data_IF_153936042318
#
_entry.id   IF_153936042318
#
_cell.length_a   1.000
_cell.length_b   1.000
_cell.length_c   1.000
_cell.angle_alpha   90.00
_cell.angle_beta   90.00
_cell.angle_gamma   90.00
#
_symmetry.space_group_name_H-M   'P 1'
#
loop_
_entity.id
_entity.type
_entity.pdbx_description
1 polymer ?
#
# COMPACT_ATOMS: atom_id res chain seq x y z
N UNK A 1 12.95 10.75 55.26
CA UNK A 1 13.51 8.79 54.59
C UNK A 1 12.63 9.20 53.05
N UNK A 2 13.64 8.75 52.19
CA UNK A 2 13.05 8.39 50.92
C UNK A 2 11.84 8.08 50.92
N UNK A 3 10.69 8.52 49.65
CA UNK A 3 9.46 7.89 49.40
C UNK A 3 10.11 6.71 48.30
N UNK A 4 9.67 5.32 48.94
CA UNK A 4 9.87 3.99 47.91
C UNK A 4 8.94 3.33 47.01
N UNK A 5 8.19 4.71 46.30
CA UNK A 5 7.38 4.10 45.21
C UNK A 5 7.66 4.42 44.05
N UNK A 6 8.76 3.76 43.30
CA UNK A 6 8.90 3.76 41.77
C UNK A 6 8.05 3.78 41.15
N UNK A 7 7.94 4.19 40.06
CA UNK A 7 7.24 3.77 38.74
C UNK A 7 6.66 2.58 38.61
N UNK A 8 5.43 2.25 38.12
CA UNK A 8 5.48 0.78 37.68
C UNK A 8 6.15 -0.06 36.63
N UNK A 9 5.82 -0.85 36.66
CA UNK A 9 7.44 -1.89 35.70
C UNK A 9 6.02 -2.77 34.65
N UNK A 10 6.50 -2.82 33.47
CA UNK A 10 6.48 -3.65 32.88
C UNK A 10 6.91 -5.18 32.25
N UNK A 11 6.43 -6.09 32.37
CA UNK A 11 7.01 -7.41 32.05
C UNK A 11 6.27 -8.32 31.17
N UNK A 12 7.37 -8.64 30.48
CA UNK A 12 6.70 -10.09 29.38
C UNK A 12 6.77 -11.47 29.99
N UNK A 13 5.81 -12.12 30.02
CA UNK A 13 6.32 -13.41 30.81
C UNK A 13 7.74 -14.24 29.30
N UNK A 14 7.53 -13.83 28.55
CA UNK A 14 8.03 -14.73 27.42
C UNK A 14 9.05 -13.51 26.02
N UNK A 15 9.83 -12.95 26.18
CA UNK A 15 10.73 -12.23 26.21
C UNK A 15 11.08 -12.98 24.34
N UNK A 16 11.32 -14.00 24.07
CA UNK A 16 11.25 -15.12 22.98
C UNK A 16 10.05 -14.63 21.86
N UNK A 17 8.93 -14.50 22.32
CA UNK A 17 7.66 -13.99 21.93
C UNK A 17 7.09 -12.60 21.44
N UNK A 18 7.15 -11.93 22.57
CA UNK A 18 6.99 -10.74 22.94
C UNK A 18 7.91 -9.68 23.61
N UNK A 19 8.60 -8.80 23.69
CA UNK A 19 9.65 -8.14 24.16
C UNK A 19 8.67 -6.33 24.56
N UNK A 20 8.65 -6.37 25.97
CA UNK A 20 8.06 -4.92 26.13
C UNK A 20 8.64 -3.88 27.27
N UNK A 21 8.94 -2.66 26.72
CA UNK A 21 9.22 -1.97 26.82
C UNK A 21 8.95 -1.29 28.76
N UNK A 22 10.23 -1.70 29.57
CA UNK A 22 9.48 -1.68 31.12
C UNK A 22 9.12 -0.26 31.54
N UNK A 23 9.39 0.84 30.85
CA UNK A 23 8.78 1.98 31.01
C UNK A 23 7.72 1.96 30.87
N UNK A 24 7.30 2.34 29.23
CA UNK A 24 6.65 2.50 28.53
C UNK A 24 5.35 2.07 28.25
N UNK A 25 5.48 0.69 28.29
CA UNK A 25 4.80 -0.40 27.89
C UNK A 25 4.79 -0.65 26.61
N UNK A 26 5.33 0.10 25.60
CA UNK A 26 5.41 -0.32 24.38
C UNK A 26 5.93 -1.95 24.04
N UNK A 27 5.31 -2.52 23.65
CA UNK A 27 5.16 -4.07 23.11
C UNK A 27 5.94 -4.48 21.82
N UNK A 28 6.60 -5.43 21.17
CA UNK A 28 6.78 -5.23 20.18
C UNK A 28 7.34 -7.08 19.67
N UNK A 29 6.25 -7.45 19.08
CA UNK A 29 6.29 -8.67 18.69
C UNK A 29 7.57 -9.38 18.20
N UNK A 30 8.05 -10.94 18.49
CA UNK A 30 9.74 -11.11 17.90
C UNK A 30 9.45 -12.54 17.59
N UNK A 31 8.24 -13.36 17.98
CA UNK A 31 7.83 -14.31 17.84
C UNK A 31 6.83 -15.31 17.58
N UNK A 32 6.58 -16.08 17.16
CA UNK A 32 5.24 -16.90 17.27
C UNK A 32 4.98 -17.51 18.85
N UNK A 33 3.68 -17.12 19.33
CA UNK A 33 3.83 -17.90 20.75
C UNK A 33 2.87 -17.25 21.84
N UNK A 34 2.30 -17.84 23.06
CA UNK A 34 1.71 -16.96 23.63
C UNK A 34 2.50 -15.92 24.69
N UNK A 35 2.57 -15.08 25.11
CA UNK A 35 2.90 -14.60 26.25
C UNK A 35 2.10 -13.61 27.34
N UNK A 36 2.32 -13.37 28.64
CA UNK A 36 1.60 -12.26 29.41
C UNK A 36 1.94 -11.28 29.66
N UNK A 37 1.79 -9.72 29.15
CA UNK A 37 2.00 -8.39 29.67
C UNK A 37 1.82 -8.26 31.54
N UNK A 38 2.64 -7.93 31.76
CA UNK A 38 2.19 -7.77 33.34
C UNK A 38 2.85 -6.73 33.58
N UNK A 39 1.69 -5.53 34.48
CA UNK A 39 2.01 -4.34 34.43
C UNK A 39 1.94 -4.36 36.23
N UNK A 40 3.49 -4.25 36.93
CA UNK A 40 3.53 -4.00 38.17
C UNK A 40 4.27 -3.08 38.86
N UNK A 41 2.59 -2.23 39.95
CA UNK A 41 2.94 -1.28 40.73
C UNK A 41 3.00 -1.62 41.66
N UNK A 42 3.28 -0.49 42.77
CA UNK A 42 3.95 -0.12 44.06
C UNK A 42 2.40 -1.54 44.68
N UNK A 43 1.08 -1.32 44.82
CA UNK A 43 -0.06 -2.05 45.26
C UNK A 43 -1.32 -2.76 44.34
N UNK A 44 -0.77 -2.84 43.24
CA UNK A 44 -0.99 -3.27 41.92
C UNK A 44 -0.65 -4.37 41.66
N UNK A 45 -0.88 -5.66 40.31
CA UNK A 45 -0.40 -6.34 39.53
C UNK A 45 -1.52 -6.39 38.57
N UNK A 46 -1.66 -6.09 37.33
CA UNK A 46 -2.13 -6.36 35.94
C UNK A 46 -1.58 -7.45 35.11
N UNK A 47 -2.53 -8.24 34.67
CA UNK A 47 -2.04 -9.19 33.78
C UNK A 47 -2.48 -8.89 32.61
N UNK A 48 -2.30 -9.36 31.33
CA UNK A 48 -3.60 -9.73 30.08
C UNK A 48 -2.41 -10.51 29.18
N UNK A 49 -3.06 -11.60 28.41
CA UNK A 49 -2.44 -12.69 27.49
C UNK A 49 -2.56 -11.74 26.18
N UNK A 50 -1.21 -11.89 25.50
CA UNK A 50 -1.45 -11.21 24.17
C UNK A 50 -0.58 -13.01 23.60
N UNK A 51 -1.50 -12.92 22.06
CA UNK A 51 -1.41 -14.13 21.20
C UNK A 51 -0.50 -13.87 20.44
N UNK A 52 0.56 -14.51 20.32
CA UNK A 52 1.41 -13.66 18.81
C UNK A 52 1.11 -14.71 17.36
N UNK A 53 0.41 -14.53 16.64
CA UNK A 53 0.26 -15.46 15.74
C UNK A 53 1.41 -15.30 14.69
N UNK A 54 2.35 -16.30 13.96
CA UNK A 54 2.89 -16.43 12.49
C UNK A 54 1.72 -16.29 11.88
N UNK A 55 1.54 -15.30 10.98
CA UNK A 55 0.75 -15.04 9.93
C UNK A 55 1.12 -15.14 8.58
N UNK A 56 0.45 -15.37 7.73
CA UNK A 56 1.11 -15.58 6.10
C UNK A 56 1.20 -14.26 6.15
N UNK A 57 2.41 -13.26 5.81
CA UNK A 57 2.52 -11.78 5.22
C UNK A 57 3.24 -11.39 4.27
N UNK A 58 2.19 -10.24 4.01
CA UNK A 58 2.24 -9.80 1.90
C UNK A 58 2.31 -8.54 2.18
N UNK A 59 3.73 -8.36 1.81
CA UNK A 59 4.43 -7.36 1.36
C UNK A 59 4.53 -7.20 0.14
N UNK A 60 3.97 -5.58 -0.10
CA UNK A 60 3.96 -4.67 -1.73
C UNK A 60 5.01 -3.90 -1.88
N UNK A 61 5.99 -3.98 -2.71
CA UNK A 61 6.74 -2.74 -2.87
C UNK A 61 6.08 -2.01 -3.73
N UNK A 62 6.30 -0.51 -3.82
CA UNK A 62 5.83 0.91 -4.78
C UNK A 62 7.04 0.37 -6.29
N UNK A 63 6.54 0.68 -7.07
CA UNK A 63 7.55 0.48 -8.22
C UNK A 63 8.26 1.90 -7.83
N UNK A 64 9.80 2.09 -8.74
CA UNK A 64 10.63 3.04 -7.69
C UNK A 64 10.73 4.19 -9.00
N UNK A 65 9.70 4.09 -10.16
CA UNK A 65 9.37 5.24 -11.08
C UNK A 65 8.11 6.39 -10.31
N UNK A 66 8.07 7.52 -11.04
CA UNK A 66 6.84 8.74 -10.71
C UNK A 66 6.01 7.38 -11.53
N UNK A 67 4.76 7.78 -11.13
CA UNK A 67 3.20 6.91 -11.93
C UNK A 67 2.15 8.70 -12.54
N UNK A 68 2.18 8.41 -13.50
CA UNK A 68 1.40 9.26 -14.25
C UNK A 68 0.29 8.60 -15.24
N UNK A 69 -0.65 9.00 -15.44
CA UNK A 69 -1.52 9.11 -16.61
C UNK A 69 -1.15 9.36 -17.99
N UNK A 70 -0.71 10.08 -18.12
CA UNK A 70 -0.07 10.91 -19.63
C UNK A 70 0.49 10.01 -20.42
N UNK A 71 1.78 9.16 -19.65
CA UNK A 71 2.12 8.29 -21.01
C UNK A 71 2.60 7.31 -19.94
N UNK A 72 1.54 6.71 -19.46
CA UNK A 72 1.22 5.28 -18.79
C UNK A 72 1.90 4.07 -19.68
N UNK A 73 2.33 3.11 -18.46
CA UNK A 73 3.05 1.92 -19.39
C UNK A 73 2.17 0.93 -19.94
N UNK A 74 2.09 0.71 -20.99
CA UNK A 74 0.94 -0.10 -21.91
C UNK A 74 0.77 -1.49 -20.70
N UNK A 75 1.73 -1.87 -20.20
CA UNK A 75 1.23 -2.91 -19.51
C UNK A 75 0.80 -2.74 -17.60
N UNK A 76 0.81 -1.14 -17.43
CA UNK A 76 0.69 -0.65 -16.15
C UNK A 76 2.06 -0.73 -15.24
N UNK A 77 1.39 -0.14 -14.37
CA UNK A 77 2.70 -0.22 -13.38
C UNK A 77 2.82 -1.15 -12.33
N UNK A 78 3.61 -1.98 -12.09
CA UNK A 78 3.86 -2.96 -11.52
C UNK A 78 4.35 -2.67 -9.77
N UNK A 79 3.72 -3.54 -9.07
CA UNK A 79 3.22 -2.74 -7.10
C UNK A 79 3.90 -4.05 -7.25
N UNK A 80 5.04 -4.65 -6.42
CA UNK A 80 5.63 -6.56 -6.75
C UNK A 80 5.03 -6.91 -4.96
N UNK A 81 4.92 -7.98 -5.07
CA UNK A 81 3.71 -8.88 -3.96
C UNK A 81 5.08 -9.77 -3.54
N UNK A 82 5.50 -9.95 -2.45
CA UNK A 82 5.73 -10.93 -1.71
C UNK A 82 5.01 -11.85 -0.67
N UNK A 83 4.68 -12.57 -0.78
CA UNK A 83 4.09 -14.14 -0.23
C UNK A 83 5.05 -14.70 1.14
N UNK A 84 5.32 -14.54 2.02
CA UNK A 84 5.85 -15.22 2.91
C UNK A 84 5.36 -15.99 4.35
N UNK A 85 4.61 -17.61 4.07
CA UNK A 85 4.38 -18.09 5.03
C UNK A 85 4.59 -18.25 6.41
N UNK A 86 3.97 -18.87 7.26
CA UNK A 86 4.54 -18.80 8.55
C UNK A 86 4.80 -20.06 8.70
N UNK A 87 5.45 -20.85 8.14
CA UNK A 87 6.37 -21.79 7.65
C UNK A 87 8.12 -21.28 7.56
N UNK A 88 8.40 -19.98 7.06
CA UNK A 88 9.35 -19.29 6.75
C UNK A 88 9.93 -19.57 5.45
N UNK A 89 8.88 -20.12 4.50
CA UNK A 89 9.24 -20.44 3.20
C UNK A 89 8.58 -19.07 2.89
N UNK A 90 9.30 -18.64 1.78
CA UNK A 90 9.20 -17.63 0.78
C UNK A 90 8.85 -18.36 0.05
N UNK A 91 6.95 -18.09 -0.60
CA UNK A 91 6.38 -19.22 -1.15
C UNK A 91 6.80 -18.79 -2.50
N UNK A 92 7.78 -18.75 -3.20
CA UNK A 92 8.70 -18.75 -4.46
C UNK A 92 7.55 -20.27 -4.98
N UNK A 93 6.24 -20.06 -5.19
CA UNK A 93 5.40 -20.68 -6.05
C UNK A 93 5.30 -22.59 -5.60
N UNK A 94 4.97 -22.88 -4.41
CA UNK A 94 4.49 -24.31 -4.98
C UNK A 94 3.29 -24.80 -4.26
N UNK A 95 2.21 -24.45 -5.53
CA UNK A 95 0.98 -24.61 -5.97
C UNK A 95 0.97 -24.10 -7.29
N UNK A 96 -0.07 -25.12 -7.78
CA UNK A 96 -0.29 -24.68 -9.31
C UNK A 96 -1.49 -23.97 -9.37
N UNK A 97 -1.64 -22.83 -8.67
CA UNK A 97 -2.96 -22.10 -8.78
C UNK A 97 -2.41 -21.13 -10.43
N UNK A 98 -3.18 -21.08 -11.17
CA UNK A 98 -3.55 -20.26 -12.05
C UNK A 98 -3.30 -18.96 -12.00
N UNK A 99 -4.22 -18.70 -11.18
CA UNK A 99 -4.36 -17.11 -10.70
C UNK A 99 -3.34 -16.86 -9.45
N UNK A 100 -3.00 -15.37 -9.02
CA UNK A 100 -2.49 -15.10 -7.49
C UNK A 100 -3.47 -15.10 -6.66
N UNK A 101 -2.69 -15.93 -5.51
CA UNK A 101 -3.40 -15.85 -4.26
C UNK A 101 -4.20 -14.70 -3.92
N UNK A 102 -4.20 -13.78 -4.34
CA UNK A 102 -4.47 -12.25 -3.36
C UNK A 102 -5.60 -11.74 -4.35
N UNK A 103 -6.17 -10.84 -3.58
CA UNK A 103 -6.81 -9.45 -4.53
C UNK A 103 -6.44 -8.53 -4.88
N UNK A 104 -5.88 -7.34 -5.51
CA UNK A 104 -5.72 -6.38 -5.32
C UNK A 104 -6.64 -5.11 -5.75
N UNK A 105 -6.37 -3.98 -4.88
CA UNK A 105 -7.36 -3.08 -4.40
C UNK A 105 -6.28 -1.75 -4.40
N UNK A 106 -6.89 -0.34 -5.61
CA UNK A 106 -6.20 1.07 -5.54
C UNK A 106 -6.90 1.79 -4.74
N UNK A 107 -6.71 2.91 -3.82
CA UNK A 107 -7.20 3.69 -3.23
C UNK A 107 -6.38 4.98 -3.39
N UNK A 108 -7.21 6.65 -3.90
CA UNK A 108 -8.51 6.17 -4.05
C UNK A 108 -9.23 5.67 -5.45
N UNK A 109 -10.26 4.88 -5.51
CA UNK A 109 -10.91 3.86 -6.46
C UNK A 109 -10.77 4.82 -7.79
N UNK A 110 -10.89 6.10 -7.46
CA UNK A 110 -11.45 7.17 -8.89
C UNK A 110 -10.10 7.04 -9.87
N UNK A 111 -9.11 6.89 -9.84
CA UNK A 111 -7.59 7.06 -10.08
C UNK A 111 -7.36 5.87 -11.10
N UNK A 112 -8.27 4.93 -11.41
CA UNK A 112 -7.71 3.79 -12.17
C UNK A 112 -8.27 2.54 -11.46
N UNK A 113 -7.65 1.46 -12.31
CA UNK A 113 -8.49 -0.08 -11.93
C UNK A 113 -6.31 -0.65 -11.44
N UNK A 114 -6.90 -2.07 -10.75
CA UNK A 114 -5.79 -2.76 -10.55
C UNK A 114 -6.22 -4.37 -10.41
N UNK A 115 -5.10 -5.01 -11.01
CA UNK A 115 -5.27 -6.22 -11.25
C UNK A 115 -4.08 -7.03 -10.61
N UNK A 116 -4.37 -8.48 -9.66
CA UNK A 116 -3.62 -8.96 -9.96
C UNK A 116 -2.48 -10.16 -10.77
N UNK A 117 -1.73 -9.81 -10.97
CA UNK A 117 -0.67 -10.65 -11.47
C UNK A 117 0.92 -11.07 -11.36
N UNK A 118 0.69 -12.56 -11.91
CA UNK A 118 1.91 -13.54 -11.96
C UNK A 118 2.66 -14.25 -12.92
N UNK A 119 3.97 -13.38 -12.98
CA UNK A 119 4.96 -14.28 -13.92
C UNK A 119 5.92 -15.23 -13.81
N UNK A 120 5.18 -16.57 -14.07
CA UNK A 120 6.10 -18.08 -14.15
C UNK A 120 7.37 -17.76 -14.32
N UNK A 121 7.83 -16.74 -15.46
CA UNK A 121 9.15 -17.12 -15.70
C UNK A 121 10.38 -16.72 -14.64
N UNK A 122 9.82 -15.81 -14.48
CA UNK A 122 10.59 -14.78 -12.94
C UNK A 122 9.97 -15.44 -11.70
N UNK A 123 8.98 -15.80 -11.53
CA UNK A 123 8.22 -16.46 -10.08
C UNK A 123 8.41 -15.42 -9.29
N UNK A 124 7.72 -14.15 -10.15
CA UNK A 124 7.37 -13.05 -9.79
C UNK A 124 5.58 -12.52 -9.17
N UNK A 125 5.14 -11.90 -8.55
CA UNK A 125 3.65 -11.52 -7.97
C UNK A 125 3.84 -10.23 -8.03
N UNK A 126 2.97 -9.42 -8.77
CA UNK A 126 2.31 -8.24 -8.57
C UNK A 126 1.24 -7.62 -8.70
N UNK A 127 0.86 -6.73 -8.36
CA UNK A 127 -0.44 -5.58 -8.54
C UNK A 127 -0.35 -4.80 -9.31
N UNK A 128 -0.99 -4.69 -10.74
CA UNK A 128 -0.64 -4.23 -11.76
C UNK A 128 -1.71 -3.24 -11.82
N UNK A 129 -1.04 -1.90 -12.03
CA UNK A 129 -1.99 -0.32 -11.28
C UNK A 129 -1.72 -0.17 -12.94
N UNK A 130 -3.42 0.35 -13.56
CA UNK A 130 -3.64 0.69 -14.73
C UNK A 130 -4.22 2.31 -14.50
N UNK A 131 -3.47 3.40 -14.43
CA UNK A 131 -4.18 4.77 -14.40
C UNK A 131 -5.47 5.38 -15.59
N UNK A 132 -6.38 5.71 -15.18
CA UNK A 132 -7.53 6.07 -16.16
C UNK A 132 -6.65 7.28 -16.49
N UNK A 133 -6.88 8.00 -18.49
CA UNK A 133 -6.84 8.26 -18.62
C UNK A 133 -7.25 10.07 -17.78
N UNK A 134 -6.33 11.46 -18.48
CA UNK A 134 -6.79 12.49 -17.70
C UNK A 134 -8.24 12.78 -18.07
N UNK A 135 -8.63 13.03 -19.50
CA UNK A 135 -9.66 12.84 -20.08
C UNK A 135 -10.93 11.87 -19.23
N UNK A 136 -10.91 10.82 -18.56
CA UNK A 136 -11.71 10.00 -17.30
C UNK A 136 -11.38 10.70 -16.02
N UNK A 137 -10.52 11.06 -15.36
CA UNK A 137 -10.28 11.56 -14.11
C UNK A 137 -10.56 13.05 -14.27
N UNK A 138 -11.81 13.35 -14.97
CA UNK A 138 -12.48 14.74 -15.09
C UNK A 138 -13.24 15.06 -13.32
N UNK A 139 -13.56 16.13 -12.81
CA UNK A 139 -13.08 16.91 -11.74
C UNK A 139 -13.91 16.15 -10.82
N UNK A 140 -13.08 14.61 -9.86
CA UNK A 140 -13.45 14.32 -8.39
C UNK A 140 -12.63 15.72 -7.72
N UNK A 141 -13.75 16.36 -6.89
CA UNK A 141 -13.64 17.30 -6.07
C UNK A 141 -12.03 17.12 -4.97
N UNK A 142 -11.12 17.00 -5.73
CA UNK A 142 -9.45 16.74 -5.45
C UNK A 142 -9.11 18.21 -5.02
N UNK A 143 -8.22 18.58 -4.06
CA UNK A 143 -7.63 19.92 -3.78
C UNK A 143 -7.12 20.58 -5.20
N UNK A 144 -7.22 21.56 -6.01
CA UNK A 144 -6.53 21.91 -7.21
C UNK A 144 -5.16 21.89 -6.96
N UNK A 145 -4.66 22.45 -6.26
CA UNK A 145 -3.89 22.91 -5.90
C UNK A 145 -2.28 22.05 -5.95
N UNK A 146 -2.64 20.72 -5.86
CA UNK A 146 -1.45 20.08 -5.94
C UNK A 146 -0.60 19.03 -7.06
N UNK A 147 -1.33 19.39 -7.91
CA UNK A 147 -1.28 18.71 -9.37
C UNK A 147 -0.77 17.21 -9.13
N UNK A 148 -0.63 16.71 -7.57
CA UNK A 148 -0.16 15.55 -7.33
C UNK A 148 -0.56 14.84 -6.76
N UNK A 149 -0.95 13.15 -5.86
CA UNK A 149 -1.87 12.28 -5.42
C UNK A 149 -1.24 11.35 -5.30
N UNK A 150 -1.48 11.21 -3.58
CA UNK A 150 -0.81 9.60 -2.94
C UNK A 150 -1.97 8.93 -3.08
N UNK A 151 -1.57 7.32 -3.57
CA UNK A 151 -2.17 6.63 -4.16
C UNK A 151 -2.16 5.41 -2.77
N UNK A 152 -2.25 4.30 -2.69
CA UNK A 152 -1.99 2.95 -2.15
C UNK A 152 -2.41 2.11 -2.69
N UNK A 153 -1.93 0.99 -3.22
CA UNK A 153 -2.26 -0.55 -3.35
C UNK A 153 -2.12 -1.36 -2.66
N UNK A 154 -2.87 -1.93 -2.34
CA UNK A 154 -3.48 -2.76 -1.51
C UNK A 154 -3.50 -4.38 -2.11
N UNK A 155 -2.66 -4.98 -1.38
CA UNK A 155 -3.08 -6.76 -1.74
C UNK A 155 -3.49 -7.19 -0.37
N UNK A 156 -4.51 -7.81 -0.82
CA UNK A 156 -5.37 -9.26 0.76
C UNK A 156 -4.95 -10.46 -0.35
N UNK A 157 -5.10 -11.14 0.54
CA UNK A 157 -4.83 -12.80 0.72
C UNK A 157 -6.06 -13.36 0.61
N UNK A 158 -6.69 -14.13 -0.76
CA UNK A 158 -7.98 -14.55 -0.66
C UNK A 158 -8.58 -15.58 0.29
N UNK A 159 -7.69 -16.42 0.36
CA UNK A 159 -7.98 -17.49 1.79
C UNK A 159 -7.88 -16.81 3.33
N UNK A 160 -7.30 -15.47 3.79
CA UNK A 160 -7.01 -14.73 4.76
C UNK A 160 -7.07 -13.10 4.49
N UNK A 161 -8.80 -12.49 4.47
CA UNK A 161 -8.70 -11.40 4.14
C UNK A 161 -7.91 -10.30 5.03
N UNK A 162 -8.02 -10.91 6.37
CA UNK A 162 -6.97 -10.46 7.38
C UNK A 162 -5.67 -9.95 7.09
N UNK A 163 -4.95 -10.74 6.28
CA UNK A 163 -3.38 -10.72 5.50
C UNK A 163 -3.59 -9.87 4.35
N UNK A 164 -3.57 -8.20 4.74
CA UNK A 164 -3.44 -7.70 3.93
C UNK A 164 -2.16 -6.45 3.92
N UNK A 165 -1.26 -6.10 2.47
CA UNK A 165 -0.46 -5.38 2.58
C UNK A 165 -0.27 -4.10 1.42
N UNK A 166 0.26 -3.06 1.93
CA UNK A 166 0.03 -2.03 0.96
C UNK A 166 1.54 -0.89 0.75
N UNK A 167 1.67 -0.51 -0.71
CA UNK A 167 2.41 0.40 -0.72
C UNK A 167 1.74 1.88 -1.42
N UNK A 168 2.56 2.64 -0.71
CA UNK A 168 1.99 4.14 -1.02
C UNK A 168 3.21 4.87 -2.18
N UNK A 169 2.78 5.10 -3.22
CA UNK A 169 3.18 6.14 -4.27
C UNK A 169 2.58 7.33 -4.60
N UNK A 170 3.75 7.84 -5.26
CA UNK A 170 3.07 9.64 -5.66
C UNK A 170 2.65 9.23 -7.30
N UNK A 171 1.58 10.11 -7.61
CA UNK A 171 0.89 9.51 -8.76
C UNK A 171 0.56 11.34 -9.19
N UNK A 172 0.95 12.07 -10.32
CA UNK A 172 1.25 12.86 -10.96
C UNK A 172 -0.21 12.86 -12.07
N UNK A 173 -0.90 13.83 -11.65
CA UNK A 173 -2.05 14.33 -12.62
C UNK A 173 -1.79 14.47 -14.05
N UNK A 174 -2.20 14.48 -15.21
CA UNK A 174 -1.90 14.64 -15.98
C UNK A 174 -3.42 15.72 -17.13
N UNK A 175 -2.27 15.70 -18.47
CA UNK A 175 -3.28 16.76 -19.04
C UNK A 175 -3.65 15.88 -20.48
N UNK A 176 -4.30 16.08 -21.70
CA UNK A 176 -4.62 16.10 -22.77
C UNK A 176 -4.78 17.03 -23.89
N UNK A 177 -4.91 17.28 -25.28
CA UNK A 177 -4.91 17.80 -25.97
C UNK A 177 -6.47 17.47 -26.39
N UNK A 178 -7.46 18.44 -26.20
CA UNK A 178 -9.05 18.03 -27.12
C UNK A 178 -8.59 18.48 -28.62
N UNK A 179 -9.25 17.73 -29.12
CA UNK A 179 -9.51 18.15 -30.44
C UNK A 179 -9.96 19.24 -31.15
N UNK A 180 -8.73 20.12 -32.19
CA UNK A 180 -8.02 19.44 -33.00
C UNK A 180 -6.39 19.55 -32.49
N UNK A 181 -5.60 18.42 -31.81
CA UNK A 181 -4.28 18.31 -31.84
C UNK A 181 -3.17 18.78 -32.33
N UNK A 182 -4.01 19.84 -33.57
CA UNK A 182 -2.76 20.53 -34.16
C UNK A 182 -2.90 21.70 -34.42
N UNK A 183 -2.46 22.77 -34.76
CA UNK A 183 -2.73 24.18 -34.70
C UNK A 183 -2.39 24.32 -36.35
N UNK A 184 -3.49 24.90 -37.23
CA UNK A 184 -2.84 24.98 -38.49
C UNK A 184 -3.38 26.32 -39.11
N UNK A 185 -3.01 27.27 -39.20
CA UNK A 185 -2.50 28.58 -39.71
C UNK A 185 -2.87 28.71 -41.55
N UNK A 186 -3.79 28.24 -42.29
CA UNK A 186 -3.73 28.56 -43.85
C UNK A 186 -4.60 29.50 -43.98
N UNK A 187 -4.55 30.56 -45.25
CA UNK A 187 -5.34 30.74 -45.96
C UNK A 187 -6.75 30.59 -45.46
N UNK A 188 -6.98 29.67 -45.94
CA UNK A 188 -7.90 28.32 -46.03
C UNK A 188 -8.59 27.84 -44.79
N UNK A 189 -8.42 27.56 -43.74
CA UNK A 189 -7.84 27.08 -42.40
C UNK A 189 -7.65 27.58 -41.46
N UNK A 190 -8.36 28.32 -40.47
CA UNK A 190 -7.95 28.86 -39.30
C UNK A 190 -8.07 28.21 -37.84
N UNK A 191 -7.57 27.20 -37.49
CA UNK A 191 -7.39 26.68 -36.86
C UNK A 191 -6.34 27.10 -35.99
N UNK A 192 -6.62 27.97 -35.05
CA UNK A 192 -5.55 29.17 -34.13
C UNK A 192 -5.49 28.83 -32.50
N UNK A 193 -6.53 27.32 -32.12
CA UNK A 193 -7.03 27.48 -31.00
C UNK A 193 -7.38 25.52 -30.77
N UNK A 194 -5.92 25.40 -29.29
CA UNK A 194 -6.55 24.16 -29.01
C UNK A 194 -7.30 24.19 -27.63
N UNK A 195 -7.63 23.22 -27.44
CA UNK A 195 -8.45 23.09 -25.60
C UNK A 195 -7.59 22.23 -25.16
N UNK A 196 -6.52 22.44 -24.23
CA UNK A 196 -6.13 21.45 -23.03
C UNK A 196 -7.20 21.28 -21.84
N UNK A 197 -7.37 19.65 -22.00
CA UNK A 197 -7.95 19.17 -20.85
C UNK A 197 -7.02 18.98 -19.68
N UNK A 198 -7.40 18.64 -18.53
CA UNK A 198 -6.44 17.92 -17.57
C UNK A 198 -7.56 17.70 -16.08
N UNK A 199 -6.60 16.45 -15.71
CA UNK A 199 -6.81 16.16 -13.94
C UNK A 199 -5.78 17.01 -13.22
N UNK A 200 -4.70 17.82 -13.93
CA UNK A 200 -4.12 18.75 -12.91
C UNK A 200 -5.02 20.52 -13.27
N UNK A 201 -4.82 20.39 -11.50
CA UNK A 201 -5.87 21.53 -11.71
C UNK A 201 -5.07 23.09 -12.36
N UNK A 202 -5.66 23.76 -13.47
CA UNK A 202 -5.80 24.49 -13.78
C UNK A 202 -7.04 25.31 -14.09
N UNK A 203 -7.76 26.22 -13.05
CA UNK A 203 -8.94 27.10 -13.37
C UNK A 203 -8.06 28.51 -12.89
#
# INVERSE_FOLDING_TARGET
>A
GMDAHGPGQWLSTNEKVMHVNQITGEAHARGEGIAEVIFKGPNLKLRTTVNVLKVNQIVVDAPAEILTNVAAPPDGYKFSVKLSDSAGHSTESSVNQINAPFDCKVEPSFVGFVEPWSDRAVKKSYCVFHPYSPAQLLPVKSNPKDGILHISVRANLKEDSMVTGSAHALFVKGFYIKEPGMLNLTPSCNHSVIIIGGNTGIT
#
